data_IF_244759562911
#
_entry.id   IF_244759562911
#
_cell.length_a   1.000
_cell.length_b   1.000
_cell.length_c   1.000
_cell.angle_alpha   90.00
_cell.angle_beta   90.00
_cell.angle_gamma   90.00
#
_symmetry.space_group_name_H-M   'P 1'
#
loop_
_entity.id
_entity.type
_entity.pdbx_description
1 polymer ?
#
# COMPACT_ATOMS: atom_id res chain seq x y z
N UNK A 1 -26.83 -38.04 -11.33
CA UNK A 1 -25.70 -38.10 -10.16
C UNK A 1 -25.47 -36.82 -9.94
N UNK A 2 -25.66 -36.03 -8.55
CA UNK A 2 -25.85 -34.89 -7.91
C UNK A 2 -24.76 -34.56 -7.56
N UNK A 3 -24.27 -33.97 -7.85
CA UNK A 3 -22.96 -32.98 -6.93
C UNK A 3 -22.95 -32.44 -5.79
N UNK A 4 -22.92 -32.87 -4.83
CA UNK A 4 -23.16 -32.21 -3.48
C UNK A 4 -22.09 -31.02 -3.59
N UNK A 5 -22.76 -29.41 -3.53
CA UNK A 5 -21.65 -28.29 -3.17
C UNK A 5 -21.73 -28.61 -1.49
N UNK A 6 -20.09 -28.77 -1.47
CA UNK A 6 -19.63 -28.80 -0.10
C UNK A 6 -19.56 -27.14 0.32
N UNK A 7 -20.91 -26.49 0.69
CA UNK A 7 -20.85 -25.14 1.00
C UNK A 7 -19.94 -25.11 2.84
N UNK A 8 -17.90 -24.75 2.43
CA UNK A 8 -17.39 -24.72 3.50
C UNK A 8 -18.01 -23.45 4.22
N UNK A 9 -18.99 -23.89 5.20
CA UNK A 9 -19.44 -22.49 6.13
C UNK A 9 -18.92 -22.71 7.16
N UNK A 10 -18.01 -21.09 6.99
CA UNK A 10 -16.53 -20.73 8.07
C UNK A 10 -17.79 -20.55 9.00
N UNK A 11 -17.72 -21.19 9.97
CA UNK A 11 -18.14 -21.00 11.20
C UNK A 11 -17.50 -20.14 11.84
N UNK A 12 -17.76 -19.13 11.97
CA UNK A 12 -17.25 -17.90 12.97
C UNK A 12 -17.50 -17.89 14.05
N UNK A 13 -16.82 -19.09 15.04
CA UNK A 13 -16.87 -19.32 16.34
C UNK A 13 -16.80 -18.18 17.00
N UNK A 14 -18.05 -17.24 18.03
CA UNK A 14 -18.01 -16.62 18.58
C UNK A 14 -17.95 -16.75 19.73
N UNK A 15 -16.20 -16.99 19.92
CA UNK A 15 -15.33 -16.86 21.12
C UNK A 15 -15.50 -15.69 21.83
N UNK A 16 -16.07 -15.78 22.97
CA UNK A 16 -16.28 -14.69 23.95
C UNK A 16 -14.52 -14.42 23.77
N UNK A 17 -14.24 -13.35 23.80
CA UNK A 17 -13.08 -13.25 24.43
C UNK A 17 -12.93 -13.11 25.84
N UNK A 18 -12.61 -14.32 26.36
CA UNK A 18 -11.77 -14.31 27.98
C UNK A 18 -10.31 -13.85 27.58
N UNK A 19 -9.66 -12.59 28.44
CA UNK A 19 -8.49 -12.64 28.14
C UNK A 19 -7.47 -13.53 28.92
N UNK A 20 -6.38 -14.09 28.18
CA UNK A 20 -5.53 -15.21 28.73
C UNK A 20 -4.60 -14.77 29.09
N UNK A 21 -4.61 -14.88 30.62
CA UNK A 21 -3.87 -14.40 31.25
C UNK A 21 -3.92 -12.71 31.68
N UNK A 22 -5.17 -12.45 33.24
CA UNK A 22 -5.56 -11.44 33.77
C UNK A 22 -4.62 -10.00 33.80
N UNK A 23 -4.60 -9.97 32.51
CA UNK A 23 -3.91 -8.28 31.92
C UNK A 23 -4.91 -7.13 31.73
N UNK A 24 -5.51 -6.62 32.89
CA UNK A 24 -6.47 -5.65 32.61
C UNK A 24 -6.25 -4.66 31.77
N UNK A 25 -7.07 -4.96 30.95
CA UNK A 25 -7.58 -3.40 29.36
C UNK A 25 -8.16 -2.25 30.43
N UNK A 26 -7.36 -1.50 29.96
CA UNK A 26 -7.72 0.20 29.84
C UNK A 26 -8.25 0.80 28.97
N UNK A 27 -9.24 1.93 29.11
CA UNK A 27 -9.79 2.10 27.72
C UNK A 27 -9.87 3.90 28.07
N UNK A 28 -9.38 4.49 26.79
CA UNK A 28 -9.78 6.30 27.03
C UNK A 28 -10.67 6.35 25.29
N UNK A 29 -11.15 7.54 25.33
CA UNK A 29 -12.30 7.80 25.04
C UNK A 29 -12.17 9.41 24.37
N UNK A 30 -11.55 9.47 22.32
CA UNK A 30 -11.67 11.24 22.71
C UNK A 30 -11.55 10.86 20.80
N UNK A 31 -11.46 12.38 20.19
CA UNK A 31 -11.93 12.85 18.46
C UNK A 31 -12.70 11.26 18.33
N UNK A 32 -13.07 11.06 18.59
CA UNK A 32 -14.32 10.15 17.82
C UNK A 32 -13.52 8.66 17.80
N UNK A 33 -12.78 8.51 18.53
CA UNK A 33 -12.14 7.13 18.53
C UNK A 33 -12.14 6.33 19.96
N UNK A 34 -12.45 4.77 20.29
CA UNK A 34 -12.42 4.56 21.31
C UNK A 34 -11.20 4.17 21.32
N UNK A 35 -10.16 3.52 22.00
CA UNK A 35 -8.64 3.00 22.28
C UNK A 35 -8.69 2.36 23.65
N UNK A 36 -8.22 0.93 23.25
CA UNK A 36 -8.47 -0.21 24.51
C UNK A 36 -6.59 -0.30 24.57
N UNK A 37 -5.90 -0.45 25.76
CA UNK A 37 -4.71 -0.91 25.50
C UNK A 37 -4.70 -1.69 26.71
N UNK A 38 -3.57 -2.47 27.76
CA UNK A 38 -2.92 -2.64 27.85
C UNK A 38 -1.27 -1.79 28.58
N UNK A 39 -1.13 -1.56 29.83
CA UNK A 39 -0.17 -0.90 30.40
C UNK A 39 1.19 -1.62 29.86
N UNK A 40 2.19 -0.80 29.81
CA UNK A 40 2.16 0.59 29.87
C UNK A 40 1.91 1.03 28.46
N UNK A 41 1.05 1.10 27.80
CA UNK A 41 0.70 2.05 26.80
C UNK A 41 -0.36 3.32 26.66
N UNK A 42 -0.25 3.43 27.59
CA UNK A 42 -1.04 5.07 27.90
C UNK A 42 -0.94 5.85 27.02
N UNK A 43 0.55 6.32 26.84
CA UNK A 43 0.79 7.26 25.61
C UNK A 43 0.58 6.91 24.30
N UNK A 44 0.44 5.31 24.30
CA UNK A 44 0.63 5.19 22.46
C UNK A 44 -1.19 5.15 21.91
N UNK A 45 -1.69 4.55 23.14
CA UNK A 45 -3.67 5.26 23.63
C UNK A 45 -3.75 6.56 23.13
N UNK A 46 -3.16 7.44 23.95
CA UNK A 46 -2.76 9.06 23.43
C UNK A 46 -2.59 9.53 22.41
N UNK A 47 -1.69 9.18 21.84
CA UNK A 47 -1.37 9.22 20.63
C UNK A 47 -2.49 8.75 19.62
N UNK A 48 -2.87 7.59 19.57
CA UNK A 48 -4.18 7.10 18.71
C UNK A 48 -5.04 8.39 18.48
N UNK A 49 -5.71 8.50 19.93
CA UNK A 49 -6.64 9.79 19.70
C UNK A 49 -6.18 11.14 18.91
N UNK A 50 -4.70 11.20 19.44
CA UNK A 50 -4.43 13.20 19.22
C UNK A 50 -4.65 13.04 17.41
N UNK A 51 -3.68 11.70 16.35
CA UNK A 51 -3.57 11.39 15.32
C UNK A 51 -5.03 11.19 14.73
N UNK A 52 -5.78 10.76 15.37
CA UNK A 52 -7.04 9.85 14.64
C UNK A 52 -8.31 11.00 13.35
N UNK A 53 -8.05 12.11 14.43
CA UNK A 53 -9.29 13.02 13.32
C UNK A 53 -8.18 13.45 12.45
N UNK A 54 -6.89 13.88 11.83
CA UNK A 54 -6.40 14.18 11.58
C UNK A 54 -6.32 13.14 9.90
N UNK A 55 -5.89 11.47 10.22
CA UNK A 55 -5.78 10.45 9.38
C UNK A 55 -7.32 9.95 9.00
N UNK A 56 -8.67 10.56 9.19
CA UNK A 56 -9.75 9.97 9.24
C UNK A 56 -10.07 11.23 7.99
N UNK A 57 -10.08 12.10 8.88
CA UNK A 57 -10.52 13.54 7.66
C UNK A 57 -9.49 12.94 6.08
N UNK A 58 -8.07 13.13 6.19
CA UNK A 58 -7.39 12.58 4.98
C UNK A 58 -7.99 11.74 4.17
N UNK A 59 -8.34 10.46 4.90
CA UNK A 59 -9.24 9.15 4.10
C UNK A 59 -10.69 9.79 3.45
N UNK A 60 -11.33 10.24 4.31
CA UNK A 60 -12.76 11.22 4.02
C UNK A 60 -12.58 11.90 3.10
N UNK A 61 -11.69 12.64 2.76
CA UNK A 61 -11.03 13.54 1.40
C UNK A 61 -10.94 12.90 0.09
N UNK A 62 -9.60 11.89 0.58
CA UNK A 62 -9.38 11.12 -0.57
C UNK A 62 -10.29 10.20 -1.19
N UNK A 63 -11.43 9.63 -0.57
CA UNK A 63 -11.96 9.19 -0.82
C UNK A 63 -13.64 9.05 -1.08
N UNK A 64 -13.54 10.65 -0.74
CA UNK A 64 -15.04 11.22 -0.69
C UNK A 64 -16.02 10.65 -0.03
N UNK A 65 -15.80 9.98 0.90
CA UNK A 65 -16.71 9.04 1.82
C UNK A 65 -16.06 9.06 3.47
N UNK A 66 -17.49 9.14 4.04
CA UNK A 66 -17.36 9.15 5.46
C UNK A 66 -17.74 8.13 6.51
N UNK A 67 -17.09 7.80 7.55
CA UNK A 67 -16.93 7.07 8.74
C UNK A 67 -17.93 7.85 9.46
N UNK A 68 -19.43 7.21 9.63
CA UNK A 68 -19.94 7.49 10.46
C UNK A 68 -20.41 7.16 11.71
N UNK A 69 -19.44 6.36 12.35
CA UNK A 69 -19.49 5.91 13.50
C UNK A 69 -17.91 5.93 14.07
N UNK A 70 -18.19 5.88 15.97
CA UNK A 70 -16.56 5.83 16.23
C UNK A 70 -16.35 3.74 15.99
N UNK A 71 -14.67 3.85 15.23
CA UNK A 71 -14.40 3.06 15.72
C UNK A 71 -13.70 2.60 17.02
N UNK A 72 -13.36 1.31 17.22
CA UNK A 72 -12.59 1.07 18.40
C UNK A 72 -11.15 0.30 17.45
N UNK A 73 -10.03 0.64 19.11
CA UNK A 73 -8.23 0.18 18.37
C UNK A 73 -8.23 -0.30 19.41
N UNK A 74 -7.99 -1.88 19.46
CA UNK A 74 -6.85 -2.51 20.40
C UNK A 74 -5.49 -2.57 20.49
N UNK A 75 -4.65 -1.92 21.03
CA UNK A 75 -3.31 -2.03 21.33
C UNK A 75 -2.77 -2.79 21.71
N UNK A 76 -2.14 -3.97 21.66
CA UNK A 76 -1.28 -5.19 22.07
C UNK A 76 0.29 -4.92 21.96
N UNK A 77 0.67 -5.01 23.62
CA UNK A 77 1.84 -4.71 23.75
C UNK A 77 3.00 -6.40 23.35
N UNK A 78 2.50 -6.90 23.41
CA UNK A 78 2.59 -8.60 23.38
C UNK A 78 2.89 -9.42 21.55
N UNK A 79 4.00 -9.49 21.04
CA UNK A 79 3.71 -10.11 19.71
C UNK A 79 3.35 -11.16 19.81
N UNK A 80 3.36 -12.04 20.88
CA UNK A 80 2.70 -14.15 20.35
C UNK A 80 1.41 -13.08 21.16
N UNK A 81 1.23 -12.58 21.92
CA UNK A 81 -0.24 -12.46 22.30
C UNK A 81 -1.14 -12.24 20.78
N UNK A 82 -0.56 -11.08 19.93
CA UNK A 82 -0.91 -10.47 18.56
C UNK A 82 -1.36 -11.62 18.07
N UNK A 83 -0.31 -12.11 17.59
CA UNK A 83 -0.07 -13.26 16.54
C UNK A 83 -0.96 -14.46 16.94
N UNK A 84 -0.85 -14.77 18.33
CA UNK A 84 -2.59 -15.93 18.47
C UNK A 84 -4.14 -15.11 18.20
N UNK A 85 -3.95 -14.25 18.07
CA UNK A 85 -5.07 -13.29 17.90
C UNK A 85 -5.24 -13.22 16.21
N UNK A 86 -4.53 -12.99 15.68
CA UNK A 86 -4.39 -12.61 13.73
C UNK A 86 -4.23 -13.83 13.31
N UNK A 87 -4.06 -14.91 14.07
CA UNK A 87 -3.93 -16.46 13.43
C UNK A 87 -2.68 -15.86 11.94
N UNK A 88 -2.06 -15.38 12.57
CA UNK A 88 -0.73 -15.05 11.90
C UNK A 88 0.54 -14.40 11.81
N UNK A 89 1.81 -15.09 11.74
CA UNK A 89 3.08 -14.61 11.67
C UNK A 89 3.47 -12.76 11.16
N UNK A 90 2.59 -12.72 10.20
CA UNK A 90 3.32 -12.10 9.31
C UNK A 90 2.67 -10.73 8.95
N UNK A 91 1.29 -10.52 10.06
CA UNK A 91 0.55 -8.98 10.10
C UNK A 91 0.81 -8.36 11.01
N UNK A 92 0.89 -7.18 11.53
CA UNK A 92 1.43 -6.15 12.54
C UNK A 92 -0.28 -5.66 12.88
N UNK A 93 -1.16 -5.59 11.87
CA UNK A 93 -2.33 -5.27 12.14
C UNK A 93 -3.62 -5.55 11.37
N UNK A 94 -4.78 -5.38 11.81
CA UNK A 94 -5.51 -6.38 10.89
C UNK A 94 -7.34 -5.31 11.66
N UNK A 95 -7.59 -5.06 10.62
CA UNK A 95 -9.21 -4.72 10.50
C UNK A 95 -10.33 -5.65 10.81
N UNK A 96 -11.63 -5.33 11.80
CA UNK A 96 -12.86 -6.31 11.79
C UNK A 96 -13.64 -5.40 11.53
N UNK A 97 -13.97 -5.39 10.53
CA UNK A 97 -14.96 -4.41 9.67
C UNK A 97 -16.94 -3.77 10.17
N UNK A 98 -16.73 -5.63 9.87
CA UNK A 98 -18.14 -5.93 11.10
C UNK A 98 -18.46 -5.77 12.49
N UNK A 99 -17.05 -5.73 13.11
CA UNK A 99 -17.35 -5.18 14.30
C UNK A 99 -16.79 -3.49 15.01
N UNK A 100 -16.03 -2.96 13.64
CA UNK A 100 -16.07 -1.46 13.54
C UNK A 100 -14.50 -1.57 14.51
N UNK A 101 -13.79 -2.48 14.16
CA UNK A 101 -12.74 -2.71 15.11
C UNK A 101 -11.45 -2.67 14.44
N UNK A 102 -10.19 -2.53 15.23
CA UNK A 102 -8.63 -2.68 14.97
C UNK A 102 -8.13 -3.48 15.84
N UNK A 103 -7.07 -4.06 15.92
CA UNK A 103 -6.21 -4.60 16.42
C UNK A 103 -4.77 -4.03 16.19
N UNK A 104 -3.66 -3.64 16.47
CA UNK A 104 -2.46 -3.61 16.47
C UNK A 104 -1.25 -4.09 17.20
N UNK A 105 -0.62 -4.36 16.81
CA UNK A 105 0.65 -5.31 17.17
C UNK A 105 1.87 -3.99 17.76
N UNK A 106 1.69 -3.51 18.93
CA UNK A 106 2.56 -2.47 19.04
C UNK A 106 3.98 -2.25 19.47
N UNK A 107 4.15 -3.78 19.69
CA UNK A 107 5.48 -4.12 19.70
C UNK A 107 6.13 -3.96 18.25
N UNK A 108 5.58 -3.72 17.51
CA UNK A 108 5.86 -3.65 16.40
C UNK A 108 5.80 -1.87 15.69
N UNK A 109 5.26 -1.11 16.23
CA UNK A 109 5.18 0.58 16.10
C UNK A 109 6.71 1.43 16.12
N UNK A 110 6.85 2.07 15.99
CA UNK A 110 8.40 2.51 15.22
C UNK A 110 9.36 1.65 14.97
N UNK A 111 9.64 0.42 14.90
CA UNK A 111 10.02 -0.31 14.37
C UNK A 111 10.34 -0.20 12.77
N UNK A 112 11.25 0.21 12.45
CA UNK A 112 11.32 0.49 10.77
C UNK A 112 10.92 -1.23 9.96
N UNK A 113 9.99 -1.03 8.97
CA UNK A 113 9.30 -0.24 8.03
C UNK A 113 7.74 0.73 8.40
N UNK A 114 7.39 0.40 10.14
CA UNK A 114 6.24 -0.01 10.73
C UNK A 114 5.91 1.49 11.25
N UNK A 115 4.83 2.33 10.83
CA UNK A 115 4.81 3.53 11.93
C UNK A 115 3.16 3.35 12.26
N UNK A 116 2.86 4.01 13.58
CA UNK A 116 1.78 4.15 14.09
C UNK A 116 0.70 4.62 13.06
N UNK A 117 0.78 5.60 12.40
CA UNK A 117 0.18 6.55 11.70
C UNK A 117 -0.40 6.06 10.72
N UNK A 118 0.59 5.74 9.79
CA UNK A 118 0.56 5.15 8.40
C UNK A 118 -0.56 3.32 8.84
N UNK A 119 -0.10 2.47 10.01
CA UNK A 119 -0.78 1.52 9.95
C UNK A 119 -2.23 1.56 10.66
N UNK A 120 -2.38 3.03 11.27
CA UNK A 120 -3.96 3.05 11.98
C UNK A 120 -4.93 3.26 10.67
N UNK A 121 -4.26 4.30 9.53
CA UNK A 121 -4.36 4.96 7.95
C UNK A 121 -4.78 3.70 7.52
N UNK A 122 -4.08 3.07 7.17
CA UNK A 122 -4.40 1.47 6.33
C UNK A 122 -5.26 0.55 7.10
N UNK A 123 -5.78 0.90 8.32
CA UNK A 123 -6.87 -0.18 9.18
C UNK A 123 -8.05 0.61 8.93
N UNK A 124 -8.09 2.05 9.06
CA UNK A 124 -8.99 2.89 9.21
C UNK A 124 -9.77 2.57 7.28
N UNK A 125 -8.82 3.01 6.33
CA UNK A 125 -9.12 2.56 5.23
C UNK A 125 -9.93 1.28 5.10
N UNK A 126 -9.56 0.20 5.38
CA UNK A 126 -10.73 -1.29 5.55
C UNK A 126 -11.95 -0.87 6.28
N UNK A 127 -12.30 -0.39 7.12
CA UNK A 127 -13.41 0.22 7.90
C UNK A 127 -14.36 1.54 7.32
N UNK A 128 -13.53 1.95 6.67
CA UNK A 128 -14.31 3.02 5.53
C UNK A 128 -14.98 2.40 4.73
N UNK A 129 -14.31 1.74 3.40
CA UNK A 129 -14.28 0.65 2.55
C UNK A 129 -15.15 -0.37 2.72
N UNK A 130 -15.44 -0.78 3.52
CA UNK A 130 -16.35 -2.29 4.00
C UNK A 130 -17.56 -1.55 4.86
N UNK A 131 -17.68 -0.27 4.98
CA UNK A 131 -18.52 0.72 5.64
C UNK A 131 -19.58 0.70 4.36
N UNK A 132 -18.98 1.16 3.40
CA UNK A 132 -19.68 1.78 2.08
C UNK A 132 -19.62 0.67 0.78
N UNK A 133 -19.61 -0.32 1.14
CA UNK A 133 -19.15 -1.34 0.34
C UNK A 133 -19.83 -2.86 1.07
N UNK A 134 -20.84 -3.17 1.23
CA UNK A 134 -21.32 -4.09 2.08
C UNK A 134 -21.36 -5.84 0.98
N UNK A 135 -21.54 -6.85 1.55
CA UNK A 135 -21.81 -8.02 1.05
C UNK A 135 -20.66 -8.82 0.47
N UNK A 136 -19.28 -8.54 0.28
CA UNK A 136 -18.22 -9.28 0.19
C UNK A 136 -17.83 -9.04 -1.18
N UNK A 137 -18.44 -8.11 -1.91
CA UNK A 137 -18.40 -7.24 -3.56
C UNK A 137 -16.68 -6.85 -3.41
N UNK A 138 -16.46 -6.43 -2.53
CA UNK A 138 -15.39 -5.78 -2.54
C UNK A 138 -13.73 -6.67 -2.57
N UNK A 139 -13.39 -6.68 -3.73
CA UNK A 139 -12.29 -7.65 -4.06
C UNK A 139 -10.84 -7.79 -3.15
N UNK A 140 -10.51 -8.31 -2.52
CA UNK A 140 -9.05 -8.67 -1.96
C UNK A 140 -7.93 -7.76 -2.17
N UNK A 141 -7.21 -8.13 -3.50
CA UNK A 141 -6.62 -7.07 -4.50
C UNK A 141 -6.83 -5.71 -4.32
N UNK A 142 -8.29 -5.30 -4.66
CA UNK A 142 -8.63 -3.88 -4.29
C UNK A 142 -8.64 -2.81 -3.10
N UNK A 143 -9.29 -3.93 -2.24
CA UNK A 143 -9.16 -3.55 -0.85
C UNK A 143 -7.98 -3.45 -0.78
N UNK A 144 -7.19 -4.34 -0.72
CA UNK A 144 -5.83 -4.11 0.10
C UNK A 144 -4.57 -2.89 -0.92
N UNK A 145 -5.16 -2.73 -2.36
CA UNK A 145 -4.58 -2.20 -3.15
C UNK A 145 -5.01 -0.30 -2.74
N UNK A 146 -6.27 -0.14 -2.24
CA UNK A 146 -6.69 0.67 -2.40
C UNK A 146 -6.28 1.41 -0.55
N UNK A 147 -5.95 0.52 0.18
CA UNK A 147 -5.62 1.01 1.64
C UNK A 147 -4.56 1.04 1.75
N UNK A 148 -3.36 0.43 1.10
CA UNK A 148 -2.05 0.87 0.70
C UNK A 148 -1.74 2.08 0.03
N UNK A 149 -2.57 2.56 -1.01
CA UNK A 149 -2.51 3.96 -1.81
C UNK A 149 -2.76 4.88 -1.17
N UNK A 150 -3.55 4.58 0.14
CA UNK A 150 -4.30 6.20 0.66
C UNK A 150 -3.24 5.97 1.58
N UNK A 151 -2.45 5.33 2.54
CA UNK A 151 -1.72 5.13 3.42
C UNK A 151 -0.77 5.61 3.30
N UNK A 152 0.14 5.55 1.69
CA UNK A 152 1.35 5.65 1.42
C UNK A 152 2.52 4.84 2.08
N UNK A 153 1.52 3.72 2.59
CA UNK A 153 2.62 2.85 3.32
C UNK A 153 2.93 1.65 2.93
N UNK A 154 3.55 0.98 3.68
CA UNK A 154 3.87 -0.49 3.68
C UNK A 154 2.73 -1.30 4.00
N UNK A 155 2.45 -2.07 3.36
CA UNK A 155 1.05 -2.82 3.59
C UNK A 155 1.03 -3.95 5.16
N UNK A 156 0.24 -3.95 5.94
CA UNK A 156 -0.22 -4.96 7.19
C UNK A 156 1.43 -6.06 7.24
N UNK A 157 2.43 -6.21 6.53
CA UNK A 157 3.11 -7.13 6.26
C UNK A 157 4.55 -7.28 6.78
N UNK A 158 4.99 -8.04 7.19
CA UNK A 158 6.96 -7.85 7.72
C UNK A 158 7.34 -8.13 5.88
N UNK A 159 8.02 -7.00 5.69
CA UNK A 159 7.83 -6.90 4.06
C UNK A 159 9.63 -6.82 4.84
N UNK A 160 10.47 -7.90 4.07
CA UNK A 160 12.16 -7.55 3.76
C UNK A 160 12.12 -6.25 2.22
N UNK A 161 12.62 -5.53 2.90
CA UNK A 161 12.68 -3.99 1.95
C UNK A 161 13.55 -4.18 0.85
N UNK A 162 14.62 -5.10 1.06
CA UNK A 162 15.88 -5.31 -0.20
C UNK A 162 15.58 -5.88 -1.78
N UNK A 163 14.25 -6.14 -1.64
CA UNK A 163 14.23 -6.81 -2.82
C UNK A 163 12.55 -6.79 -2.86
N UNK A 164 11.97 -6.20 -3.38
CA UNK A 164 10.83 -6.54 -4.95
C UNK A 164 10.39 -7.42 -5.28
N UNK A 165 9.40 -8.50 -5.03
CA UNK A 165 9.38 -9.60 -5.28
C UNK A 165 8.78 -9.43 -6.36
N UNK A 166 7.78 -8.50 -6.89
CA UNK A 166 7.29 -7.69 -7.95
C UNK A 166 8.13 -7.73 -9.31
N UNK A 167 9.66 -7.10 -8.86
CA UNK A 167 10.59 -6.41 -9.42
C UNK A 167 10.62 -7.92 -10.60
N UNK A 168 11.10 -8.78 -9.32
CA UNK A 168 12.05 -10.35 -10.00
C UNK A 168 10.86 -10.96 -10.67
N UNK A 169 9.44 -11.08 -10.65
CA UNK A 169 8.05 -11.30 -11.07
C UNK A 169 8.11 -10.37 -12.82
N UNK A 170 8.09 -8.96 -12.79
CA UNK A 170 8.15 -8.46 -14.42
C UNK A 170 9.14 -8.50 -14.52
N UNK A 171 10.20 -9.19 -14.39
CA UNK A 171 11.55 -10.30 -15.38
C UNK A 171 10.69 -11.06 -16.01
N UNK A 172 10.01 -12.44 -15.07
CA UNK A 172 10.09 -13.74 -15.53
C UNK A 172 8.52 -13.88 -15.75
N UNK A 173 7.85 -13.12 -15.49
CA UNK A 173 6.51 -12.40 -16.19
C UNK A 173 5.65 -13.14 -15.62
N UNK A 174 6.19 -14.30 -14.45
CA UNK A 174 5.02 -14.88 -13.31
C UNK A 174 4.27 -14.28 -12.44
N UNK A 175 3.21 -13.12 -12.88
CA UNK A 175 2.36 -12.65 -12.33
C UNK A 175 1.37 -13.92 -11.69
N UNK A 176 0.47 -13.13 -10.56
CA UNK A 176 -0.25 -14.05 -10.22
C UNK A 176 -1.85 -13.13 -10.81
N UNK A 177 -2.56 -13.76 -11.69
CA UNK A 177 -3.82 -12.72 -12.11
C UNK A 177 -4.44 -12.52 -11.09
N UNK A 178 -4.86 -11.19 -11.63
CA UNK A 178 -5.73 -10.05 -10.44
C UNK A 178 -7.20 -10.55 -9.87
N UNK A 179 -7.33 -11.46 -11.12
CA UNK A 179 -8.86 -12.46 -10.86
C UNK A 179 -8.73 -13.63 -9.93
N UNK A 180 -7.49 -14.48 -9.68
CA UNK A 180 -7.18 -15.12 -8.43
C UNK A 180 -6.66 -14.48 -7.07
N UNK A 181 -6.80 -13.09 -7.42
CA UNK A 181 -6.71 -12.17 -5.94
C UNK A 181 -7.73 -11.79 -5.35
N UNK A 182 -9.16 -11.82 -6.29
CA UNK A 182 -10.44 -11.27 -5.81
C UNK A 182 -11.06 -12.09 -4.41
N UNK A 183 -11.33 -13.36 -4.25
CA UNK A 183 -11.38 -13.88 -3.50
C UNK A 183 -10.69 -14.03 -1.77
N UNK A 184 -9.01 -14.24 -2.25
CA UNK A 184 -8.34 -14.50 -0.72
C UNK A 184 -6.82 -14.55 -1.55
N UNK A 185 -5.52 -14.33 -0.89
CA UNK A 185 -4.59 -14.21 -1.16
C UNK A 185 -3.84 -15.55 -0.67
N UNK A 186 -2.82 -15.51 -1.13
CA UNK A 186 -1.93 -17.12 -1.36
C UNK A 186 -1.60 -16.94 0.28
N UNK A 187 -1.75 -18.70 0.90
CA UNK A 187 -1.02 -18.65 2.37
C UNK A 187 1.07 -18.60 2.54
N UNK A 188 1.32 -19.03 0.95
CA UNK A 188 2.31 -19.40 0.79
C UNK A 188 2.82 -17.74 1.17
N UNK A 189 4.61 -17.77 2.22
CA UNK A 189 4.91 -16.43 2.33
C UNK A 189 5.66 -15.12 1.09
N UNK A 190 5.70 -16.01 -0.05
CA UNK A 190 6.33 -15.50 -1.11
C UNK A 190 5.76 -14.96 -1.96
N UNK A 191 4.57 -15.88 -2.06
CA UNK A 191 3.29 -15.24 -3.19
C UNK A 191 2.17 -14.47 -2.22
N UNK A 192 2.55 -14.41 -1.10
CA UNK A 192 1.19 -13.65 -0.18
C UNK A 192 2.30 -12.17 -0.67
N UNK A 193 2.87 -11.96 -0.08
CA UNK A 193 3.98 -10.30 -0.23
C UNK A 193 3.84 -10.26 -1.78
N UNK A 194 4.54 -10.69 -2.68
CA UNK A 194 3.84 -10.91 -4.12
C UNK A 194 1.92 -10.00 -4.43
N UNK A 195 1.22 -10.75 -3.47
CA UNK A 195 -0.02 -10.59 -3.69
C UNK A 195 -0.22 -9.21 -3.17
N UNK A 196 0.25 -8.57 -1.89
CA UNK A 196 -0.01 -7.30 -1.80
C UNK A 196 0.87 -6.54 -2.72
N UNK A 197 2.24 -6.67 -3.32
CA UNK A 197 2.79 -5.96 -3.75
C UNK A 197 1.72 -5.56 -5.36
N UNK A 198 1.60 -6.64 -5.89
CA UNK A 198 0.85 -6.60 -7.21
C UNK A 198 -0.59 -5.56 -7.29
N UNK A 199 -1.31 -5.94 -6.11
CA UNK A 199 -2.12 -4.93 -5.52
C UNK A 199 -2.11 -3.59 -5.48
N UNK A 200 -1.04 -3.34 -4.68
CA UNK A 200 -0.63 -1.95 -4.61
C UNK A 200 -0.38 -1.04 -6.04
N UNK A 201 0.55 -2.20 -6.82
CA UNK A 201 1.10 -1.59 -7.53
C UNK A 201 0.13 -1.44 -9.02
N UNK A 202 -0.99 -2.39 -8.86
CA UNK A 202 -2.16 -2.48 -10.58
C UNK A 202 -3.03 -1.15 -9.70
N UNK A 203 -2.86 -0.87 -8.32
CA UNK A 203 -3.80 0.46 -7.81
C UNK A 203 -3.50 1.84 -7.98
N UNK A 204 -1.93 1.50 -8.10
CA UNK A 204 -0.82 2.93 -8.65
C UNK A 204 -1.09 3.34 -10.04
N UNK A 205 -0.80 2.02 -10.86
CA UNK A 205 -1.34 2.07 -12.16
C UNK A 205 -2.52 2.73 -12.51
N UNK A 206 -3.72 2.34 -11.86
CA UNK A 206 -4.90 2.70 -12.50
C UNK A 206 -4.61 4.63 -11.79
N UNK A 207 -4.44 4.96 -11.24
CA UNK A 207 -4.22 6.26 -10.33
C UNK A 207 -3.13 7.19 -11.62
N UNK A 208 -2.37 6.36 -11.81
CA UNK A 208 -1.27 7.00 -12.52
C UNK A 208 -2.21 7.18 -14.61
N UNK A 209 -3.12 6.46 -14.60
CA UNK A 209 -3.29 6.24 -15.83
C UNK A 209 -4.75 7.00 -15.98
N UNK A 210 -5.75 6.58 -14.90
CA UNK A 210 -7.15 7.40 -14.78
C UNK A 210 -7.39 8.71 -13.88
N UNK A 211 -6.30 8.70 -13.02
CA UNK A 211 -6.18 9.92 -11.91
C UNK A 211 -7.17 9.12 -10.13
N UNK A 212 -7.04 9.61 -9.69
CA UNK A 212 -7.70 9.28 -8.39
C UNK A 212 -9.28 9.56 -8.49
N UNK A 213 -9.77 10.14 -9.27
CA UNK A 213 -11.52 9.95 -9.85
C UNK A 213 -11.80 8.89 -10.44
N UNK A 214 -10.91 8.04 -11.03
CA UNK A 214 -10.94 6.48 -11.69
C UNK A 214 -11.39 6.11 -10.51
N UNK A 215 -10.23 5.77 -9.66
CA UNK A 215 -10.23 5.12 -8.70
C UNK A 215 -11.82 5.12 -7.80
N UNK A 216 -12.48 6.58 -7.56
CA UNK A 216 -13.66 6.81 -6.94
C UNK A 216 -14.98 6.64 -7.46
N UNK A 217 -14.77 6.49 -8.81
CA UNK A 217 -16.12 5.66 -9.84
C UNK A 217 -16.04 4.09 -9.61
N UNK A 218 -14.92 3.88 -9.40
CA UNK A 218 -14.81 2.33 -9.48
C UNK A 218 -15.32 1.66 -7.91
N UNK A 219 -15.26 2.60 -7.04
CA UNK A 219 -15.34 2.51 -5.65
C UNK A 219 -17.30 2.66 -5.59
N UNK A 220 -17.75 3.67 -6.64
CA UNK A 220 -18.88 4.40 -6.53
C UNK A 220 -19.66 3.34 -7.09
N UNK A 221 -19.09 2.53 -8.16
CA UNK A 221 -20.50 1.81 -8.85
C UNK A 221 -20.45 0.36 -7.74
N UNK A 222 -19.42 -0.07 -7.18
CA UNK A 222 -19.41 -0.94 -6.04
C UNK A 222 -19.84 -0.97 -5.04
N UNK A 223 -19.75 0.37 -4.28
CA UNK A 223 -21.08 0.74 -3.38
C UNK A 223 -22.71 0.42 -4.26
N UNK A 224 -22.65 0.80 -5.25
CA UNK A 224 -23.98 0.60 -6.02
C UNK A 224 -24.15 -1.09 -6.33
N UNK A 225 -23.50 -1.92 -6.11
CA UNK A 225 -24.07 -3.37 -6.21
C UNK A 225 -23.07 -3.55 -7.25
N UNK A 226 -22.58 -3.10 -7.95
CA UNK A 226 -21.87 -3.67 -9.59
C UNK A 226 -20.76 -4.57 -8.74
N UNK A 227 -19.88 -5.81 -9.89
CA UNK A 227 -19.43 -6.50 -9.58
C UNK A 227 -17.97 -5.92 -9.96
N UNK A 228 -16.54 -6.12 -9.55
CA UNK A 228 -15.54 -5.74 -10.21
C UNK A 228 -15.47 -4.96 -11.32
N UNK A 229 -15.92 -6.37 -12.36
CA UNK A 229 -15.28 -6.04 -14.03
C UNK A 229 -16.20 -4.42 -14.14
N UNK A 230 -17.04 -4.84 -13.80
CA UNK A 230 -18.42 -4.33 -14.31
C UNK A 230 -18.47 -2.53 -13.92
N UNK A 231 -17.74 -2.69 -12.38
CA UNK A 231 -17.56 -1.83 -11.77
C UNK A 231 -16.70 -0.54 -12.55
N UNK A 232 -15.33 -1.62 -12.85
CA UNK A 232 -14.11 -0.80 -13.79
C UNK A 232 -15.18 -0.74 -15.18
N UNK A 233 -15.40 -1.33 -16.06
CA UNK A 233 -15.78 -1.32 -17.53
C UNK A 233 -16.60 0.20 -17.34
N UNK A 234 -17.79 0.40 -16.15
CA UNK A 234 -18.06 1.86 -15.94
C UNK A 234 -17.52 3.08 -15.50
N UNK A 235 -16.43 2.70 -14.47
CA UNK A 235 -15.95 3.68 -14.37
C UNK A 235 -14.82 4.35 -14.65
N UNK A 236 -14.11 3.75 -15.98
CA UNK A 236 -12.85 4.06 -16.37
C UNK A 236 -13.18 3.46 -18.00
N UNK A 237 -13.71 2.83 -18.53
CA UNK A 237 -14.15 2.19 -19.74
C UNK A 237 -13.02 1.50 -20.60
N UNK A 238 -12.28 0.76 -19.79
CA UNK A 238 -11.77 -0.19 -20.08
C UNK A 238 -12.34 -1.64 -19.23
N UNK A 239 -11.78 -2.69 -19.81
CA UNK A 239 -12.00 -4.23 -19.17
C UNK A 239 -10.70 -4.22 -18.35
N UNK A 240 -11.40 -5.04 -17.13
CA UNK A 240 -10.28 -5.72 -16.14
C UNK A 240 -9.07 -6.27 -16.62
N UNK A 241 -9.36 -7.47 -18.06
CA UNK A 241 -8.06 -7.92 -18.79
C UNK A 241 -7.35 -6.79 -19.76
N UNK A 242 -7.92 -6.09 -19.84
CA UNK A 242 -7.11 -5.24 -20.79
C UNK A 242 -6.55 -4.41 -19.65
N UNK A 243 -7.13 -4.10 -18.94
CA UNK A 243 -6.56 -3.37 -17.82
C UNK A 243 -5.04 -3.75 -17.14
N UNK A 244 -5.22 -5.21 -16.66
CA UNK A 244 -4.39 -6.21 -16.57
C UNK A 244 -3.06 -6.32 -17.11
N UNK A 245 -3.59 -6.48 -18.69
CA UNK A 245 -2.84 -6.93 -19.75
C UNK A 245 -1.82 -5.46 -20.03
N UNK A 246 -2.16 -4.29 -19.99
CA UNK A 246 -1.82 -3.05 -19.89
C UNK A 246 -0.72 -2.83 -18.66
N UNK A 247 -0.96 -2.78 -17.70
CA UNK A 247 0.05 -2.79 -16.16
C UNK A 247 0.72 -3.41 -16.16
N UNK A 248 1.08 -4.66 -16.67
CA UNK A 248 1.97 -5.76 -16.99
C UNK A 248 2.92 -5.49 -18.10
N UNK A 249 2.43 -4.65 -19.05
CA UNK A 249 3.63 -4.36 -20.26
C UNK A 249 3.85 -3.26 -19.49
N UNK A 250 3.23 -2.09 -18.92
CA UNK A 250 3.98 -1.15 -17.95
C UNK A 250 5.34 -1.27 -17.20
N UNK A 251 4.63 -2.17 -16.34
CA UNK A 251 5.95 -2.69 -15.26
C UNK A 251 7.31 -3.46 -16.50
N UNK A 252 6.90 -4.21 -17.11
CA UNK A 252 8.15 -4.96 -18.08
C UNK A 252 9.10 -3.70 -19.12
N UNK A 253 7.96 -2.73 -19.17
CA UNK A 253 9.07 -1.55 -19.83
C UNK A 253 9.72 -0.26 -18.72
N UNK A 254 9.53 -0.68 -18.09
CA UNK A 254 9.91 0.03 -16.58
C UNK A 254 11.43 -0.16 -16.15
N UNK A 255 11.24 -1.95 -16.46
CA UNK A 255 12.10 -3.01 -15.96
C UNK A 255 13.47 -2.77 -17.12
N UNK A 256 12.52 -3.03 -18.22
CA UNK A 256 13.94 -2.92 -19.61
C UNK A 256 15.01 -1.97 -19.63
N UNK A 257 14.33 -0.75 -19.05
CA UNK A 257 14.74 0.26 -19.20
C UNK A 257 16.10 0.43 -17.87
N UNK A 258 16.00 -0.14 -17.23
CA UNK A 258 16.59 -0.21 -15.69
C UNK A 258 17.61 -0.96 -16.19
N UNK A 259 17.38 -2.33 -16.74
CA UNK A 259 18.52 -3.21 -17.13
C UNK A 259 19.43 -2.53 -18.15
N UNK A 260 18.86 -1.97 -19.14
CA UNK A 260 19.72 -1.25 -20.02
C UNK A 260 20.88 -0.23 -19.60
N UNK A 261 20.08 0.84 -18.41
CA UNK A 261 20.55 1.32 -18.26
C UNK A 261 21.73 0.74 -16.98
N UNK A 262 21.89 -0.51 -16.33
CA UNK A 262 22.68 -0.74 -15.97
C UNK A 262 23.40 -1.71 -16.32
N UNK A 263 23.26 -2.32 -17.69
CA UNK A 263 24.07 -3.08 -18.45
C UNK A 263 24.90 -1.83 -19.39
N UNK A 264 24.82 -0.67 -19.67
CA UNK A 264 25.63 0.37 -20.18
C UNK A 264 25.97 1.24 -19.45
N UNK A 265 26.08 1.39 -17.91
CA UNK A 265 26.45 2.20 -17.32
C UNK A 265 27.88 2.34 -17.16
N UNK A 266 28.93 1.80 -17.58
CA UNK A 266 30.38 2.04 -17.71
C UNK A 266 30.12 2.85 -18.84
N UNK A 267 29.62 2.50 -19.99
CA UNK A 267 29.50 3.74 -21.41
C UNK A 267 28.79 4.74 -21.43
N UNK A 268 27.61 4.78 -20.98
CA UNK A 268 27.00 6.19 -19.93
C UNK A 268 27.85 7.14 -19.67
N UNK A 269 29.02 6.61 -18.06
CA UNK A 269 29.42 7.24 -17.53
C UNK A 269 30.67 7.48 -18.10
N UNK A 270 31.15 7.26 -19.20
CA UNK A 270 31.95 7.57 -20.11
C UNK A 270 32.04 8.32 -20.98
N UNK A 271 31.24 8.50 -21.43
CA UNK A 271 30.29 9.53 -22.56
C UNK A 271 30.34 10.21 -21.89
N UNK A 272 29.93 11.17 -20.95
CA UNK A 272 29.20 12.15 -19.74
C UNK A 272 30.74 11.99 -19.34
N UNK A 273 31.63 11.90 -18.78
CA UNK A 273 33.07 11.72 -18.78
C UNK A 273 33.71 13.04 -19.59
N UNK A 274 33.73 12.39 -20.92
CA UNK A 274 34.21 13.05 -21.79
C UNK A 274 33.48 14.03 -22.57
N UNK A 275 31.97 14.36 -22.00
CA UNK A 275 31.46 15.41 -22.55
C UNK A 275 31.71 16.29 -21.59
N UNK A 276 31.83 16.25 -20.44
CA UNK A 276 32.48 17.32 -19.31
C UNK A 276 34.11 17.73 -20.16
N UNK A 277 34.89 16.87 -20.06
CA UNK A 277 36.39 17.25 -20.63
C UNK A 277 36.65 18.12 -21.49
N UNK A 278 35.77 17.67 -22.60
CA UNK A 278 35.26 18.33 -24.03
C UNK A 278 34.70 19.81 -24.10
N UNK A 279 34.08 19.93 -22.82
CA UNK A 279 33.08 21.31 -22.77
C UNK A 279 34.09 21.87 -21.48
N UNK A 280 34.85 21.57 -20.72
CA UNK A 280 35.90 21.95 -19.65
C UNK A 280 37.27 22.61 -21.01
N UNK A 281 37.61 22.25 -21.79
CA UNK A 281 38.77 21.82 -22.81
C UNK A 281 38.06 23.27 -23.29
N UNK A 282 37.37 23.86 -24.09
CA UNK A 282 36.32 24.52 -24.82
C UNK A 282 36.31 25.79 -23.93
N UNK A 283 35.70 25.26 -22.74
CA UNK A 283 35.70 26.90 -21.81
C UNK A 283 37.49 27.55 -21.50
N UNK A 284 38.42 26.64 -21.34
CA UNK A 284 39.79 26.67 -21.81
C UNK A 284 39.84 27.52 -22.72
N UNK A 285 40.11 26.83 -23.87
CA UNK A 285 40.35 28.05 -25.32
C UNK A 285 39.27 29.03 -24.95
N UNK A 286 38.41 28.90 -25.11
CA UNK A 286 37.88 30.37 -24.87
C UNK A 286 38.46 31.58 -23.79
N UNK A 287 38.80 31.22 -22.68
CA UNK A 287 39.70 31.57 -21.98
C UNK A 287 40.95 32.45 -22.30
N UNK A 288 41.43 31.23 -23.06
CA UNK A 288 42.84 31.59 -23.78
C UNK A 288 42.65 32.77 -24.81
N UNK A 289 41.78 32.66 -25.61
CA UNK A 289 41.50 33.89 -26.87
C UNK A 289 41.15 35.23 -26.14
N UNK A 290 40.37 35.00 -25.15
CA UNK A 290 39.55 36.34 -24.37
C UNK A 290 41.29 37.30 -23.87
N UNK A 291 41.75 36.24 -23.51
CA UNK A 291 43.28 36.74 -22.74
C UNK A 291 44.38 37.62 -23.99
N UNK A 292 44.38 36.94 -25.14
CA UNK A 292 45.56 37.08 -26.60
C UNK A 292 44.65 38.63 -26.85
N UNK A 293 43.63 38.76 -26.75
CA UNK A 293 42.58 39.80 -27.29
C UNK A 293 43.37 41.15 -26.43
N UNK A 294 43.02 40.76 -25.10
CA UNK A 294 43.46 41.83 -24.42
C UNK A 294 44.59 42.27 -24.37
N UNK A 295 45.52 41.81 -24.36
CA UNK A 295 46.69 41.91 -24.38
C UNK A 295 47.43 42.54 -25.66
N UNK A 296 46.69 42.73 -26.93
CA UNK A 296 46.73 43.09 -28.22
C UNK A 296 46.24 44.67 -27.74
N UNK A 297 45.38 44.90 -27.42
CA UNK A 297 44.66 45.95 -27.51
C UNK A 297 45.41 46.88 -26.16
N UNK A 298 46.37 46.27 -25.38
CA UNK A 298 47.03 47.35 -24.60
C UNK A 298 48.31 47.66 -24.72
N UNK A 299 49.18 46.96 -25.94
CA UNK A 299 50.02 47.32 -26.79
C UNK A 299 49.99 48.56 -27.85
N UNK A 300 48.79 48.66 -27.98
CA UNK A 300 48.69 49.86 -28.92
C UNK A 300 48.36 51.29 -28.27
#
# INVERSE_FOLDING_TARGET
MKKLFLFSLFALLIVPFKPVHGEQLFTIKGNGVTVLFEEPLKNAAEEVINIYLGLIAELERKLKWKLDYEPEVLLIKNRETFQRMARSTLVVAYAVPQRKFIVIDYSRMNISPFNLGTTLKHELCHLLLHHHIPGGKLPKWFDEGVAQWVSEGIAEIIMDRRQSVLTRVALTGNYISINNLAEGFPQDKQALLLAYEESKSFIEYIVGQFGSDGIIKILTNLRNGDEINSAIQKGISISLYELEKNWRAHLSKGITWLIYLSNNLYEILFFLAALITIFGFLKLLKRKFDYKDSDDRNSK
#
